data_IF_905593938677
#
_entry.id   IF_905593938677
#
_cell.length_a   1.000
_cell.length_b   1.000
_cell.length_c   1.000
_cell.angle_alpha   90.00
_cell.angle_beta   90.00
_cell.angle_gamma   90.00
#
_symmetry.space_group_name_H-M   'P 1'
#
loop_
_entity.id
_entity.type
_entity.pdbx_description
1 polymer ?
#
# COMPACT_ATOMS: atom_id res chain seq x y z
N UNK A 1 13.29 -18.71 -47.39
CA UNK A 1 15.39 -18.82 -47.71
C UNK A 1 15.52 -17.96 -46.49
N UNK A 2 16.03 -17.81 -45.62
CA UNK A 2 17.60 -18.69 -45.29
C UNK A 2 18.23 -18.27 -44.03
N UNK A 3 18.50 -19.28 -43.17
CA UNK A 3 18.82 -19.92 -42.33
C UNK A 3 19.99 -18.78 -41.92
N UNK A 4 20.30 -18.43 -39.94
CA UNK A 4 21.77 -18.17 -39.86
C UNK A 4 21.63 -18.21 -38.82
N UNK A 5 21.97 -19.35 -37.75
CA UNK A 5 22.46 -19.87 -36.76
C UNK A 5 24.06 -19.00 -36.62
N UNK A 6 24.42 -18.89 -35.16
CA UNK A 6 25.57 -18.69 -34.60
C UNK A 6 25.85 -19.70 -33.56
N UNK A 7 26.10 -20.77 -33.46
CA UNK A 7 26.55 -21.86 -32.67
C UNK A 7 28.53 -21.31 -32.64
N UNK A 8 28.96 -20.79 -31.77
CA UNK A 8 30.46 -20.32 -31.17
C UNK A 8 30.82 -21.85 -30.27
N UNK A 9 31.46 -22.87 -31.07
CA UNK A 9 31.88 -24.31 -30.35
C UNK A 9 33.65 -23.87 -30.32
N UNK A 10 34.24 -23.80 -29.45
CA UNK A 10 35.66 -24.03 -29.47
C UNK A 10 36.15 -24.98 -28.42
N UNK A 11 36.69 -26.06 -29.06
CA UNK A 11 36.94 -27.12 -28.10
C UNK A 11 38.81 -27.32 -27.36
N UNK A 12 39.11 -27.91 -26.65
CA UNK A 12 40.47 -28.05 -26.43
C UNK A 12 41.36 -28.28 -25.13
N UNK A 13 40.76 -29.44 -24.52
CA UNK A 13 41.36 -30.45 -23.87
C UNK A 13 42.79 -30.02 -22.88
N UNK A 14 42.73 -30.65 -21.76
CA UNK A 14 43.25 -30.97 -21.10
C UNK A 14 43.81 -31.36 -19.49
N UNK A 15 43.68 -32.51 -19.17
CA UNK A 15 44.38 -32.97 -17.84
C UNK A 15 43.41 -33.10 -16.43
N UNK A 16 43.67 -34.43 -15.96
CA UNK A 16 43.38 -34.74 -15.14
C UNK A 16 43.80 -34.44 -13.67
N UNK A 17 42.91 -34.69 -11.90
CA UNK A 17 43.65 -35.54 -10.92
C UNK A 17 44.07 -34.24 -10.17
N UNK A 18 43.22 -33.81 -9.41
CA UNK A 18 43.72 -33.53 -7.54
C UNK A 18 42.42 -33.89 -6.80
N UNK A 19 42.71 -34.79 -6.05
CA UNK A 19 41.28 -35.02 -4.65
C UNK A 19 42.14 -34.00 -3.88
N UNK A 20 41.30 -33.04 -3.06
CA UNK A 20 41.66 -32.94 -1.66
C UNK A 20 40.71 -31.23 -1.89
N UNK A 21 39.94 -31.28 -0.79
CA UNK A 21 39.44 -30.47 -0.13
C UNK A 21 37.46 -30.14 -0.75
N UNK A 22 36.68 -30.96 0.24
CA UNK A 22 35.54 -30.55 0.07
C UNK A 22 35.67 -28.54 1.20
N UNK A 23 34.92 -27.60 0.42
CA UNK A 23 34.61 -26.95 1.33
C UNK A 23 33.40 -27.07 1.68
N UNK A 24 33.50 -27.41 3.11
CA UNK A 24 32.21 -27.14 4.52
C UNK A 24 31.71 -26.18 3.48
N UNK A 25 30.13 -26.59 3.20
CA UNK A 25 29.63 -25.46 2.87
C UNK A 25 28.39 -25.21 4.52
N UNK A 26 29.10 -23.97 4.40
CA UNK A 26 28.49 -23.63 5.91
C UNK A 26 27.01 -23.02 5.22
N UNK A 27 26.46 -23.58 5.63
CA UNK A 27 24.90 -23.04 5.27
C UNK A 27 24.69 -21.96 6.32
N UNK A 28 25.38 -20.74 6.71
CA UNK A 28 24.72 -19.44 7.32
C UNK A 28 23.50 -19.31 6.96
N UNK A 29 22.94 -20.27 7.76
CA UNK A 29 20.90 -20.05 8.17
C UNK A 29 21.06 -18.46 8.16
N UNK A 30 20.38 -18.12 6.82
CA UNK A 30 19.97 -16.65 6.35
C UNK A 30 18.91 -16.32 7.54
N UNK A 31 19.69 -15.71 8.86
CA UNK A 31 18.73 -15.22 9.40
C UNK A 31 18.10 -14.47 9.07
N UNK A 32 16.40 -14.77 9.55
CA UNK A 32 15.75 -14.06 9.03
C UNK A 32 15.53 -12.60 9.48
N UNK A 33 16.17 -11.82 7.89
CA UNK A 33 16.81 -10.28 8.65
C UNK A 33 15.30 -9.71 9.07
N UNK A 34 15.24 -9.11 10.43
CA UNK A 34 13.70 -9.33 11.16
C UNK A 34 13.51 -8.36 10.44
N UNK A 35 12.23 -8.72 10.05
CA UNK A 35 11.24 -7.51 9.23
C UNK A 35 10.70 -6.57 9.88
N UNK A 36 11.55 -5.61 9.85
CA UNK A 36 11.14 -4.40 10.66
C UNK A 36 10.52 -4.22 11.56
N UNK A 37 10.45 -4.41 12.99
CA UNK A 37 9.63 -4.24 13.83
C UNK A 37 8.69 -2.74 13.70
N UNK A 38 7.79 -2.50 12.80
CA UNK A 38 7.07 -1.51 12.86
C UNK A 38 7.42 -0.91 14.22
N UNK A 39 7.84 0.17 14.24
CA UNK A 39 8.03 1.34 15.48
C UNK A 39 6.56 1.90 15.85
N UNK A 40 6.24 0.90 17.02
CA UNK A 40 4.83 0.64 17.50
C UNK A 40 3.89 2.02 17.70
N UNK A 41 4.13 3.15 17.58
CA UNK A 41 3.77 4.35 17.94
C UNK A 41 2.33 4.84 17.36
N UNK A 42 1.54 5.62 17.66
CA UNK A 42 0.06 5.89 17.18
C UNK A 42 0.67 6.48 15.66
N UNK A 43 0.52 6.83 14.44
CA UNK A 43 0.74 7.69 13.70
C UNK A 43 -0.19 8.89 13.07
N UNK A 44 0.75 9.60 13.13
CA UNK A 44 0.00 10.70 12.91
C UNK A 44 -0.08 11.77 11.43
N UNK A 45 -1.29 12.24 10.75
CA UNK A 45 -0.79 12.89 9.84
C UNK A 45 -1.27 13.84 9.78
N UNK A 46 -0.86 14.48 9.30
CA UNK A 46 -1.13 16.44 9.43
C UNK A 46 -2.09 16.57 8.25
N UNK A 47 -2.91 17.89 8.63
CA UNK A 47 -3.62 17.98 7.65
C UNK A 47 -2.94 18.90 6.43
N UNK A 48 -3.77 19.04 5.02
CA UNK A 48 -3.38 19.91 4.72
C UNK A 48 -3.99 21.50 4.60
N UNK A 49 -4.94 21.82 5.36
CA UNK A 49 -5.38 22.81 5.94
C UNK A 49 -4.31 23.10 6.99
N UNK A 50 -3.83 24.47 6.96
CA UNK A 50 -3.00 24.60 8.10
C UNK A 50 -4.26 25.28 9.25
N UNK A 51 -3.00 24.93 10.73
CA UNK A 51 -3.71 25.09 11.57
C UNK A 51 -5.01 24.11 11.54
N UNK A 52 -5.36 23.10 11.02
CA UNK A 52 -6.20 21.77 11.51
C UNK A 52 -5.50 21.08 12.41
N UNK A 53 -6.55 20.35 13.18
CA UNK A 53 -5.71 19.14 13.63
C UNK A 53 -5.13 18.37 13.07
N UNK A 54 -4.22 17.26 13.51
CA UNK A 54 -3.97 16.23 12.75
C UNK A 54 -5.02 15.24 12.84
N UNK A 55 -4.61 13.71 11.85
CA UNK A 55 -5.53 12.72 12.13
C UNK A 55 -4.51 11.85 13.14
N UNK A 56 -5.39 11.15 13.62
CA UNK A 56 -4.43 10.24 14.85
C UNK A 56 -4.82 8.98 14.88
N UNK A 57 -4.23 8.05 14.23
CA UNK A 57 -4.61 6.56 14.08
C UNK A 57 -3.94 6.16 15.24
N UNK A 58 -4.88 4.93 15.98
CA UNK A 58 -4.14 4.16 16.90
C UNK A 58 -3.51 2.89 16.28
N UNK A 59 -2.49 2.08 17.07
CA UNK A 59 -1.69 1.07 16.58
C UNK A 59 -2.52 0.52 15.71
N UNK A 60 -3.66 -0.08 16.24
CA UNK A 60 -4.38 -1.33 15.69
C UNK A 60 -5.08 -0.46 14.91
N UNK A 61 -5.48 0.81 14.36
CA UNK A 61 -6.40 1.12 12.99
C UNK A 61 -5.69 -0.14 11.73
N UNK A 62 -6.63 -0.85 10.98
CA UNK A 62 -6.78 -1.10 9.99
C UNK A 62 -7.04 -0.15 9.18
N UNK A 63 -6.10 -0.18 8.07
CA UNK A 63 -6.28 1.20 6.93
C UNK A 63 -5.92 0.58 5.71
N UNK A 64 -6.67 0.51 4.49
CA UNK A 64 -6.18 0.57 3.45
C UNK A 64 -6.21 2.02 1.96
N UNK A 65 -5.47 2.07 1.34
CA UNK A 65 -5.78 2.93 0.50
C UNK A 65 -6.81 1.94 -1.39
N UNK A 66 -8.05 2.16 -1.16
CA UNK A 66 -8.50 2.02 -2.32
C UNK A 66 -7.32 1.90 -3.73
N UNK A 67 -8.16 0.99 -4.45
CA UNK A 67 -7.59 0.69 -5.68
C UNK A 67 -7.98 1.93 -6.41
N UNK A 68 -7.60 1.74 -7.90
CA UNK A 68 -8.66 2.78 -8.84
C UNK A 68 -9.71 2.77 -9.15
N UNK A 69 -10.41 1.49 -9.59
CA UNK A 69 -11.84 1.34 -9.48
C UNK A 69 -12.85 1.80 -8.34
N UNK A 70 -12.22 1.60 -7.27
CA UNK A 70 -13.01 1.67 -5.76
C UNK A 70 -13.13 3.00 -5.53
N UNK A 71 -11.76 3.64 -5.88
CA UNK A 71 -11.69 5.52 -5.75
C UNK A 71 -12.65 5.57 -6.49
N UNK A 72 -12.87 5.87 -8.10
CA UNK A 72 -13.42 5.91 -9.12
C UNK A 72 -14.83 6.06 -8.32
N UNK A 73 -15.31 4.94 -8.16
CA UNK A 73 -16.89 4.69 -7.34
C UNK A 73 -17.56 5.60 -6.40
N UNK A 74 -15.97 5.81 -5.23
CA UNK A 74 -16.24 6.76 -4.35
C UNK A 74 -16.27 8.11 -4.74
N UNK A 75 -15.55 8.17 -5.75
CA UNK A 75 -15.74 9.74 -6.21
C UNK A 75 -16.99 10.20 -6.75
N UNK A 76 -17.19 9.30 -7.11
CA UNK A 76 -18.76 9.33 -8.09
C UNK A 76 -20.12 9.58 -7.19
N UNK A 77 -19.73 8.69 -5.96
CA UNK A 77 -20.70 9.13 -4.96
C UNK A 77 -20.54 10.26 -4.18
N UNK A 78 -19.53 10.72 -3.62
CA UNK A 78 -19.39 11.77 -2.90
C UNK A 78 -19.41 12.85 -3.64
N UNK A 79 -19.45 13.02 -5.30
CA UNK A 79 -20.01 14.50 -5.77
C UNK A 79 -21.61 13.93 -5.75
N UNK A 80 -22.28 12.85 -5.83
CA UNK A 80 -23.70 13.08 -5.91
C UNK A 80 -24.28 13.54 -4.52
N UNK A 81 -23.55 12.99 -3.59
CA UNK A 81 -24.12 13.28 -1.59
C UNK A 81 -23.81 14.63 -1.55
N UNK A 82 -22.05 14.90 -1.91
CA UNK A 82 -22.05 16.47 -1.21
C UNK A 82 -21.80 17.35 -2.25
N UNK A 83 -22.84 18.08 -2.93
CA UNK A 83 -23.26 19.38 -3.56
C UNK A 83 -22.05 20.19 -3.61
N UNK A 84 -21.21 20.70 -2.31
CA UNK A 84 -20.14 21.56 -2.43
C UNK A 84 -19.11 20.65 -3.13
N UNK A 85 -18.61 19.63 -3.39
CA UNK A 85 -17.68 18.97 -4.25
C UNK A 85 -17.82 19.47 -5.34
N UNK A 86 -16.77 19.95 -6.32
CA UNK A 86 -16.35 19.78 -7.55
C UNK A 86 -15.52 17.86 -8.02
N UNK A 87 -15.26 17.94 -9.34
CA UNK A 87 -14.51 17.00 -9.70
C UNK A 87 -12.80 17.57 -9.37
N UNK A 88 -12.60 18.75 -8.75
CA UNK A 88 -11.15 19.10 -8.74
C UNK A 88 -10.68 18.74 -7.45
N UNK A 89 -12.02 18.09 -6.56
CA UNK A 89 -11.72 18.29 -4.78
C UNK A 89 -10.80 16.91 -5.00
N UNK A 90 -11.04 15.62 -6.08
CA UNK A 90 -10.33 14.81 -5.84
C UNK A 90 -8.66 14.73 -6.94
N UNK A 91 -8.93 15.78 -7.65
CA UNK A 91 -7.57 15.55 -7.90
C UNK A 91 -6.73 15.01 -7.86
N UNK A 92 -5.78 14.50 -8.06
CA UNK A 92 -4.77 14.12 -7.72
C UNK A 92 -4.43 13.17 -6.36
N UNK A 93 -5.74 12.87 -5.50
CA UNK A 93 -5.96 12.34 -4.01
C UNK A 93 -5.91 11.45 -4.18
N UNK A 94 -5.36 10.41 -3.31
CA UNK A 94 -5.80 9.01 -3.18
C UNK A 94 -7.19 8.91 -1.74
N UNK A 95 -7.54 7.61 -1.51
CA UNK A 95 -8.66 7.64 -0.89
C UNK A 95 -8.56 6.69 0.23
N UNK A 96 -8.69 6.54 1.16
CA UNK A 96 -7.91 5.76 2.47
C UNK A 96 -9.41 4.96 3.07
N UNK A 97 -9.73 4.03 3.37
CA UNK A 97 -10.47 3.65 3.93
C UNK A 97 -10.02 3.33 5.59
N UNK A 98 -10.42 3.68 6.56
CA UNK A 98 -10.13 3.88 7.77
C UNK A 98 -11.15 2.92 9.00
N UNK A 99 -10.65 1.85 9.56
CA UNK A 99 -11.70 1.74 10.66
C UNK A 99 -11.15 2.21 11.58
N UNK A 100 -11.76 3.25 12.15
CA UNK A 100 -11.53 4.30 13.62
C UNK A 100 -12.22 3.21 14.89
N UNK A 101 -12.57 2.20 14.73
CA UNK A 101 -13.21 1.17 15.68
C UNK A 101 -14.53 0.82 15.42
N UNK A 102 -15.46 -0.19 16.02
CA UNK A 102 -16.89 -0.65 15.99
C UNK A 102 -17.57 0.08 15.48
N UNK A 103 -17.92 -0.07 14.45
CA UNK A 103 -18.88 0.64 13.44
C UNK A 103 -18.79 1.71 12.61
N UNK A 104 -17.34 2.22 13.11
CA UNK A 104 -17.10 3.60 13.04
C UNK A 104 -16.37 3.47 11.36
N UNK A 105 -16.73 3.61 10.16
CA UNK A 105 -15.48 3.44 8.98
C UNK A 105 -15.50 4.86 8.36
N UNK A 106 -14.18 5.17 7.87
CA UNK A 106 -14.08 6.61 7.57
C UNK A 106 -13.34 7.10 6.45
N UNK A 107 -14.08 7.19 5.08
CA UNK A 107 -13.09 7.67 4.00
C UNK A 107 -12.32 8.73 4.32
N UNK A 108 -10.69 8.91 3.92
CA UNK A 108 -9.68 9.52 4.18
C UNK A 108 -9.61 10.00 2.63
N UNK A 109 -9.87 11.53 2.51
CA UNK A 109 -8.91 12.07 1.36
C UNK A 109 -7.54 12.24 1.20
N UNK A 110 -6.21 11.33 0.76
CA UNK A 110 -4.71 12.05 1.09
C UNK A 110 -4.48 12.40 -0.02
N UNK A 111 -3.58 13.82 0.26
CA UNK A 111 -2.76 14.17 -0.98
C UNK A 111 -1.46 13.89 -0.76
N UNK A 112 -0.88 12.65 -1.73
CA UNK A 112 0.80 13.02 -1.47
C UNK A 112 1.46 14.12 -1.59
N UNK A 113 2.28 13.94 -1.58
CA UNK A 113 3.04 15.14 -1.59
C UNK A 113 4.66 14.05 -2.30
N UNK A 114 4.92 14.86 -3.23
CA UNK A 114 6.12 14.69 -4.17
C UNK A 114 7.51 15.33 -3.61
N UNK A 115 7.98 14.72 -3.96
CA UNK A 115 9.98 15.19 -2.88
C UNK A 115 9.81 14.60 -1.89
N UNK A 116 11.02 14.24 -1.66
CA UNK A 116 11.59 13.18 -0.32
C UNK A 116 11.84 13.47 0.55
N UNK A 117 11.02 14.18 1.46
CA UNK A 117 11.09 14.83 3.13
C UNK A 117 9.55 15.15 3.49
N UNK A 118 8.58 15.17 2.07
CA UNK A 118 7.18 15.66 2.70
C UNK A 118 6.44 14.61 2.68
N UNK A 119 5.64 14.60 3.96
CA UNK A 119 4.56 13.31 4.50
C UNK A 119 3.55 13.57 4.39
N UNK A 120 2.68 12.63 2.99
CA UNK A 120 1.26 12.87 2.59
C UNK A 120 0.31 13.55 3.74
N UNK A 121 -0.64 14.17 3.31
CA UNK A 121 -1.16 14.72 4.56
C UNK A 121 -3.05 14.72 4.18
N UNK A 122 -3.86 15.07 5.13
CA UNK A 122 -5.63 14.25 4.51
C UNK A 122 -5.98 15.86 4.11
N UNK A 123 -6.65 15.78 3.57
CA UNK A 123 -7.63 17.22 2.64
C UNK A 123 -8.98 17.00 3.28
N UNK A 124 -9.62 16.00 3.29
CA UNK A 124 -10.85 15.59 3.71
C UNK A 124 -11.30 14.01 4.34
N UNK A 125 -12.33 14.46 5.18
CA UNK A 125 -12.89 12.59 5.67
C UNK A 125 -13.65 12.72 5.76
N UNK A 126 -15.09 11.71 5.52
CA UNK A 126 -16.01 10.74 4.73
C UNK A 126 -17.03 9.88 5.87
N UNK A 127 -17.62 10.33 6.68
CA UNK A 127 -18.47 9.20 7.04
C UNK A 127 -18.45 7.79 6.02
N UNK A 128 -18.66 6.43 6.59
CA UNK A 128 -18.83 5.76 5.31
C UNK A 128 -20.63 4.75 5.22
N UNK A 129 -21.14 5.61 6.27
CA UNK A 129 -22.40 4.97 6.66
C UNK A 129 -23.23 5.48 5.17
N UNK A 130 -23.13 6.87 4.59
CA UNK A 130 -24.05 6.61 3.58
C UNK A 130 -23.81 6.17 2.28
N UNK A 131 -22.68 5.35 2.27
CA UNK A 131 -21.82 5.01 0.90
C UNK A 131 -22.26 3.20 0.98
N UNK A 132 -23.02 2.83 0.03
CA UNK A 132 -24.40 2.01 0.14
C UNK A 132 -22.99 0.32 -0.03
N UNK A 133 -22.01 0.85 -0.77
CA UNK A 133 -20.63 -0.36 -1.21
C UNK A 133 -19.94 -0.28 -0.41
N UNK A 134 -19.90 0.35 0.76
CA UNK A 134 -19.18 0.20 2.17
C UNK A 134 -18.45 -1.01 2.59
N UNK A 135 -19.66 -2.12 3.00
CA UNK A 135 -20.01 -3.82 3.10
C UNK A 135 -19.03 -3.95 2.50
N UNK A 136 -19.32 -3.86 1.08
CA UNK A 136 -18.21 -4.79 0.08
C UNK A 136 -16.78 -4.43 -0.33
N UNK A 137 -16.55 -3.45 0.11
CA UNK A 137 -15.25 -2.83 0.22
C UNK A 137 -14.63 -3.22 1.81
N UNK A 138 -15.39 -3.12 2.79
CA UNK A 138 -14.75 -3.91 4.40
C UNK A 138 -14.15 -4.92 3.94
N UNK A 139 -15.23 -6.07 3.03
CA UNK A 139 -14.76 -7.30 2.79
C UNK A 139 -13.76 -7.23 1.85
N UNK A 140 -13.54 -7.00 1.03
CA UNK A 140 -12.39 -6.54 0.04
C UNK A 140 -10.96 -6.00 0.60
N UNK A 141 -11.21 -5.10 1.43
CA UNK A 141 -9.26 -4.68 1.75
C UNK A 141 -9.61 -5.33 3.45
N UNK A 142 -10.55 -5.60 4.09
CA UNK A 142 -10.62 -6.15 5.58
C UNK A 142 -10.71 -7.25 5.66
N UNK A 143 -10.42 -8.37 5.11
CA UNK A 143 -11.02 -9.80 5.35
C UNK A 143 -10.96 -10.82 6.44
N UNK A 144 -10.81 -9.80 7.68
CA UNK A 144 -10.56 -10.17 9.02
C UNK A 144 -11.80 -9.66 9.96
N UNK A 145 -12.31 -8.81 9.05
CA UNK A 145 -13.18 -7.64 10.21
C UNK A 145 -14.85 -8.18 10.29
N UNK A 146 -15.57 -8.91 9.38
CA UNK A 146 -16.41 -9.42 9.48
C UNK A 146 -16.52 -10.72 10.63
N UNK A 147 -15.81 -10.95 11.57
CA UNK A 147 -15.66 -12.15 12.67
C UNK A 147 -16.01 -12.12 13.16
N UNK A 148 -16.42 -10.92 14.20
CA UNK A 148 -16.27 -10.67 15.44
C UNK A 148 -17.89 -10.24 15.70
#
# INVERSE_FOLDING_TARGET
MGKKVCVSTLGGLLAATALAGQPALHIAAAEPSAGEARDGGALVMASCVEGSPPLVFARADQRALLDSADRERFEGAALSLYKVLDRRAFASVQIMLWDKGPGEWVYVSVLPVDGGTQRSCFTATFTAEPFEFTPVLIRKYFPGAGRT
#
